data_IF_623579800597
#
_entry.id   IF_623579800597
#
_cell.length_a   1.000
_cell.length_b   1.000
_cell.length_c   1.000
_cell.angle_alpha   90.00
_cell.angle_beta   90.00
_cell.angle_gamma   90.00
#
_symmetry.space_group_name_H-M   'P 1'
#
loop_
_entity.id
_entity.type
_entity.pdbx_description
1 polymer ?
#
# COMPACT_ATOMS: atom_id res chain seq x y z
N UNK A 1 44.45 15.80 -2.09
CA UNK A 1 44.90 14.43 -1.86
C UNK A 1 44.99 13.91 -3.21
N UNK A 2 46.07 13.38 -3.46
CA UNK A 2 46.58 12.68 -5.01
C UNK A 2 45.50 11.26 -4.92
N UNK A 3 45.02 10.97 -6.07
CA UNK A 3 44.33 9.28 -6.22
C UNK A 3 45.49 8.78 -6.93
N UNK A 4 45.75 7.49 -6.49
CA UNK A 4 46.47 6.97 -7.33
C UNK A 4 45.67 6.46 -8.46
N UNK A 5 46.23 6.08 -9.50
CA UNK A 5 45.28 5.22 -10.44
C UNK A 5 45.60 3.72 -10.42
N UNK A 6 44.43 2.94 -9.39
CA UNK A 6 44.26 1.60 -9.48
C UNK A 6 44.62 0.79 -10.92
N UNK A 7 45.64 0.66 -10.50
CA UNK A 7 46.56 -0.05 -12.26
C UNK A 7 45.64 -1.23 -11.95
N UNK A 8 44.25 -1.38 -12.63
CA UNK A 8 43.42 -2.58 -12.62
C UNK A 8 44.15 -3.77 -13.68
N UNK A 9 44.93 -4.67 -13.41
CA UNK A 9 45.58 -6.01 -14.25
C UNK A 9 44.32 -6.22 -14.87
N UNK A 10 44.66 -6.53 -16.41
CA UNK A 10 43.57 -7.16 -17.32
C UNK A 10 42.98 -8.87 -16.33
N UNK A 11 41.88 -8.97 -16.16
CA UNK A 11 41.33 -9.96 -15.67
C UNK A 11 41.67 -11.58 -15.85
N UNK A 12 42.45 -11.59 -17.15
CA UNK A 12 43.16 -12.83 -17.57
C UNK A 12 45.04 -13.32 -17.24
N UNK A 13 45.41 -11.94 -16.74
CA UNK A 13 46.97 -11.99 -15.91
C UNK A 13 46.98 -12.90 -14.68
N UNK A 14 46.09 -12.65 -13.76
CA UNK A 14 46.35 -13.79 -12.71
C UNK A 14 46.18 -15.17 -13.00
N UNK A 15 45.29 -15.65 -14.16
CA UNK A 15 45.45 -16.79 -14.56
C UNK A 15 46.45 -17.03 -15.63
N UNK A 16 46.92 -16.39 -16.63
CA UNK A 16 48.41 -16.53 -17.07
C UNK A 16 49.69 -16.73 -16.21
N UNK A 17 49.86 -15.88 -15.31
CA UNK A 17 50.59 -15.70 -14.28
C UNK A 17 50.65 -16.98 -13.45
N UNK A 18 49.72 -17.34 -12.73
CA UNK A 18 49.44 -19.01 -12.31
C UNK A 18 49.69 -19.97 -13.11
N UNK A 19 49.72 -20.39 -14.09
CA UNK A 19 49.76 -21.21 -15.37
C UNK A 19 51.04 -21.46 -15.54
N UNK A 20 52.18 -20.38 -15.71
CA UNK A 20 53.38 -20.01 -16.16
C UNK A 20 54.17 -20.32 -14.88
N UNK A 21 53.89 -20.31 -13.43
CA UNK A 21 54.00 -20.76 -12.38
C UNK A 21 53.97 -22.38 -11.75
N UNK A 22 52.94 -22.78 -12.42
CA UNK A 22 52.65 -24.25 -12.43
C UNK A 22 53.41 -25.05 -13.33
N UNK A 23 53.52 -24.20 -15.07
CA UNK A 23 54.48 -24.94 -15.81
C UNK A 23 55.97 -24.95 -15.39
N UNK A 24 56.12 -24.09 -14.24
CA UNK A 24 57.96 -24.16 -13.68
C UNK A 24 57.61 -25.02 -12.99
N UNK A 25 57.10 -25.30 -12.13
CA UNK A 25 56.80 -26.49 -11.18
C UNK A 25 57.06 -27.90 -12.00
N UNK A 26 56.74 -28.14 -13.08
CA UNK A 26 56.51 -29.05 -14.04
C UNK A 26 57.64 -29.41 -14.41
N UNK A 27 58.27 -28.32 -15.28
CA UNK A 27 59.49 -28.61 -15.79
C UNK A 27 60.12 -28.98 -14.58
N UNK A 28 60.69 -28.31 -13.46
CA UNK A 28 61.65 -28.43 -12.16
C UNK A 28 61.04 -29.83 -12.31
N UNK A 29 59.91 -30.67 -11.97
CA UNK A 29 59.90 -32.38 -11.64
C UNK A 29 60.64 -32.80 -12.90
N UNK A 30 60.24 -32.46 -13.77
CA UNK A 30 60.47 -33.31 -15.33
C UNK A 30 62.13 -33.20 -15.44
N UNK A 31 63.06 -32.02 -14.95
CA UNK A 31 64.06 -32.15 -14.97
C UNK A 31 65.09 -32.89 -13.85
N UNK A 32 64.36 -32.62 -12.75
CA UNK A 32 64.87 -33.03 -11.68
C UNK A 32 65.09 -34.86 -11.52
N UNK A 33 63.94 -35.38 -12.04
CA UNK A 33 63.20 -36.66 -11.87
C UNK A 33 63.23 -37.86 -13.11
N UNK A 34 63.61 -36.95 -14.29
CA UNK A 34 63.35 -37.13 -15.37
C UNK A 34 61.93 -38.02 -15.63
N UNK A 35 61.40 -37.99 -17.21
CA UNK A 35 60.31 -38.91 -17.49
C UNK A 35 60.65 -39.44 -18.82
N UNK A 36 60.68 -40.72 -18.60
CA UNK A 36 60.23 -41.38 -17.35
C UNK A 36 60.89 -41.53 -16.46
N UNK A 37 60.59 -41.55 -14.92
CA UNK A 37 61.86 -41.13 -13.95
C UNK A 37 62.77 -42.22 -13.63
N UNK A 38 63.75 -41.80 -13.33
CA UNK A 38 65.43 -42.77 -13.45
C UNK A 38 65.25 -42.88 -11.97
N UNK A 39 65.04 -42.30 -11.25
CA UNK A 39 65.04 -42.54 -9.64
C UNK A 39 64.01 -42.54 -8.98
N UNK A 40 64.33 -43.07 -7.99
CA UNK A 40 63.44 -43.25 -6.57
C UNK A 40 62.85 -42.07 -6.16
N UNK A 41 61.56 -42.06 -6.09
CA UNK A 41 60.66 -40.55 -5.44
C UNK A 41 61.21 -40.19 -4.12
N UNK A 42 61.62 -39.15 -3.76
CA UNK A 42 61.86 -38.41 -2.50
C UNK A 42 60.59 -37.91 -2.35
N UNK A 43 60.67 -37.36 -1.33
CA UNK A 43 59.57 -36.63 -0.72
C UNK A 43 59.22 -35.56 -1.01
N UNK A 44 60.43 -34.55 -1.64
CA UNK A 44 60.83 -33.55 -2.48
C UNK A 44 60.07 -33.62 -3.57
N UNK A 45 60.06 -34.44 -4.23
CA UNK A 45 59.67 -34.67 -5.55
C UNK A 45 57.67 -34.45 -5.58
N UNK A 46 57.47 -35.03 -4.60
CA UNK A 46 55.87 -34.86 -4.51
C UNK A 46 55.44 -33.49 -3.92
N UNK A 47 56.53 -32.78 -3.50
CA UNK A 47 55.79 -31.39 -3.10
C UNK A 47 55.80 -30.39 -4.34
N UNK A 48 56.69 -30.94 -5.65
CA UNK A 48 57.20 -30.13 -7.24
C UNK A 48 55.19 -30.57 -7.65
N UNK A 49 54.98 -31.70 -7.63
CA UNK A 49 53.66 -32.26 -7.85
C UNK A 49 52.44 -31.49 -7.46
N UNK A 50 52.54 -31.24 -5.54
CA UNK A 50 51.99 -30.91 -5.55
C UNK A 50 51.31 -29.49 -5.60
N UNK A 51 52.43 -28.59 -4.93
CA UNK A 51 52.40 -27.00 -6.15
C UNK A 51 52.18 -27.17 -7.61
N UNK A 52 52.55 -27.98 -8.21
CA UNK A 52 52.07 -27.70 -9.60
C UNK A 52 50.68 -27.90 -9.63
N UNK A 53 50.08 -28.53 -9.04
CA UNK A 53 48.39 -28.75 -9.16
C UNK A 53 47.75 -28.32 -8.76
N UNK A 54 48.48 -27.46 -7.50
CA UNK A 54 47.99 -26.23 -6.32
C UNK A 54 47.76 -24.84 -7.45
N UNK A 55 48.82 -25.02 -8.53
CA UNK A 55 48.74 -23.12 -8.67
C UNK A 55 47.75 -23.92 -10.22
N UNK A 56 47.92 -25.08 -10.77
CA UNK A 56 47.23 -24.86 -12.03
C UNK A 56 45.33 -24.67 -11.44
N UNK A 57 44.72 -25.23 -10.34
CA UNK A 57 43.83 -24.86 -9.60
C UNK A 57 43.13 -23.70 -9.00
N UNK A 58 44.16 -22.95 -8.75
CA UNK A 58 44.44 -21.67 -8.23
C UNK A 58 43.21 -20.57 -9.21
N UNK A 59 43.54 -20.32 -10.51
CA UNK A 59 42.46 -19.41 -11.08
C UNK A 59 41.27 -19.85 -11.14
N UNK A 60 40.91 -21.38 -10.80
CA UNK A 60 39.47 -21.50 -10.71
C UNK A 60 38.86 -21.12 -9.74
N UNK A 61 39.46 -21.83 -8.58
CA UNK A 61 38.83 -20.89 -7.18
C UNK A 61 38.17 -19.46 -7.35
N UNK A 62 39.41 -18.59 -8.19
CA UNK A 62 39.03 -17.03 -7.82
C UNK A 62 37.74 -17.07 -8.86
N UNK A 63 37.85 -17.57 -10.27
CA UNK A 63 36.88 -17.21 -10.85
C UNK A 63 35.32 -17.47 -10.08
N UNK A 64 35.38 -18.15 -9.60
CA UNK A 64 34.32 -18.43 -8.16
C UNK A 64 33.46 -17.34 -7.96
N UNK A 65 34.90 -16.65 -7.06
CA UNK A 65 34.29 -15.45 -6.04
C UNK A 65 34.18 -14.39 -7.08
N UNK A 66 34.84 -13.90 -8.17
CA UNK A 66 34.94 -13.17 -8.59
C UNK A 66 33.45 -12.92 -9.47
N UNK A 67 32.69 -14.33 -10.44
CA UNK A 67 31.61 -13.97 -10.48
C UNK A 67 30.54 -13.55 -9.92
N UNK A 68 30.71 -14.10 -8.24
CA UNK A 68 29.34 -13.81 -7.11
C UNK A 68 29.54 -12.19 -7.04
N UNK A 69 31.04 -11.86 -7.13
CA UNK A 69 31.26 -10.09 -6.75
C UNK A 69 30.59 -9.89 -8.06
N UNK A 70 30.70 -9.56 -9.03
CA UNK A 70 30.03 -9.21 -10.31
C UNK A 70 28.81 -9.43 -10.62
N UNK A 71 28.02 -10.28 -10.03
CA UNK A 71 26.76 -10.73 -10.05
C UNK A 71 26.39 -9.66 -9.31
N UNK A 72 26.92 -9.85 -7.90
CA UNK A 72 26.00 -8.83 -6.80
C UNK A 72 26.63 -7.44 -7.23
N UNK A 73 27.37 -6.86 -7.26
CA UNK A 73 27.47 -5.30 -7.72
C UNK A 73 26.28 -5.12 -8.58
N UNK A 74 26.48 -6.26 -10.15
CA UNK A 74 25.33 -5.46 -10.44
C UNK A 74 23.80 -5.73 -10.49
N UNK A 75 23.53 -6.48 -9.00
CA UNK A 75 22.27 -6.34 -8.55
C UNK A 75 22.15 -5.30 -8.05
N UNK A 76 22.96 -4.80 -7.22
CA UNK A 76 23.28 -3.49 -6.75
C UNK A 76 23.14 -2.32 -7.18
N UNK A 77 23.80 -2.64 -8.35
CA UNK A 77 23.77 -1.56 -9.53
C UNK A 77 22.34 -1.75 -9.84
N UNK A 78 21.83 -2.30 -10.35
CA UNK A 78 20.13 -2.78 -10.73
C UNK A 78 19.23 -1.99 -10.05
N UNK A 79 19.62 -2.37 -8.59
CA UNK A 79 18.73 -2.20 -7.47
C UNK A 79 18.83 -0.40 -7.32
N UNK A 80 19.83 0.02 -7.38
CA UNK A 80 20.50 1.46 -7.46
C UNK A 80 19.52 2.36 -8.63
N UNK A 81 19.65 1.90 -9.57
CA UNK A 81 18.64 1.93 -10.46
C UNK A 81 17.18 2.07 -10.81
N UNK A 82 16.97 0.82 -10.30
CA UNK A 82 15.51 1.05 -9.88
C UNK A 82 14.78 1.79 -8.95
N UNK A 83 15.41 2.20 -7.25
CA UNK A 83 15.54 2.98 -6.53
C UNK A 83 15.75 4.68 -7.42
N UNK A 84 16.48 4.65 -8.41
CA UNK A 84 16.48 6.02 -9.16
C UNK A 84 15.15 6.43 -9.53
N UNK A 85 15.15 5.18 -10.52
CA UNK A 85 13.73 5.49 -11.38
C UNK A 85 12.24 5.73 -10.25
N UNK A 86 12.36 4.86 -9.30
CA UNK A 86 11.36 4.89 -8.39
C UNK A 86 11.68 6.51 -7.38
N UNK A 87 12.28 6.63 -7.22
CA UNK A 87 12.50 8.30 -7.02
C UNK A 87 11.86 9.09 -7.77
N UNK A 88 12.57 9.16 -9.17
CA UNK A 88 11.77 10.04 -9.75
C UNK A 88 10.46 9.86 -10.65
N UNK A 89 9.91 8.35 -10.33
CA UNK A 89 8.48 8.46 -10.42
C UNK A 89 7.60 9.12 -9.27
N UNK A 90 8.47 8.95 -7.96
CA UNK A 90 7.67 9.24 -6.89
C UNK A 90 7.74 10.89 -7.36
N UNK A 91 9.12 11.39 -7.37
CA UNK A 91 9.06 12.97 -7.66
C UNK A 91 8.32 13.25 -9.14
N UNK A 92 7.88 12.47 -9.62
CA UNK A 92 7.18 12.57 -10.64
C UNK A 92 5.36 12.86 -10.74
N UNK A 93 5.06 11.68 -9.39
CA UNK A 93 3.51 11.72 -9.10
C UNK A 93 3.75 12.72 -8.01
N UNK A 94 4.56 12.74 -6.94
CA UNK A 94 4.54 14.43 -5.87
C UNK A 94 4.15 15.58 -7.16
N UNK A 95 5.31 15.88 -7.82
CA UNK A 95 5.12 17.09 -9.49
C UNK A 95 3.62 16.75 -10.13
N UNK A 96 3.12 15.76 -10.19
CA UNK A 96 1.30 15.52 -10.68
C UNK A 96 0.69 16.19 -9.59
N UNK A 97 0.54 15.43 -8.46
CA UNK A 97 0.08 15.59 -7.00
C UNK A 97 0.06 17.01 -7.28
N UNK A 98 1.37 18.29 -7.16
CA UNK A 98 1.35 19.27 -6.96
C UNK A 98 0.66 20.45 -8.05
N UNK A 99 0.67 19.68 -9.18
CA UNK A 99 0.63 20.61 -10.41
C UNK A 99 -0.88 20.55 -10.31
N UNK A 100 -1.59 19.27 -9.94
CA UNK A 100 -2.80 19.24 -9.96
C UNK A 100 -3.59 20.05 -8.36
N UNK A 101 -2.93 20.53 -7.49
CA UNK A 101 -3.56 21.41 -6.40
C UNK A 101 -3.97 23.11 -6.99
N UNK A 102 -2.78 23.57 -7.80
CA UNK A 102 -3.75 24.26 -8.77
C UNK A 102 -4.50 24.94 -9.76
N UNK A 103 -5.36 23.71 -10.07
CA UNK A 103 -5.94 23.46 -10.94
C UNK A 103 -7.62 22.78 -10.50
N UNK A 104 -7.40 22.41 -9.27
CA UNK A 104 -8.70 21.99 -8.23
C UNK A 104 -9.44 23.47 -8.86
N UNK A 105 -9.88 23.37 -9.91
CA UNK A 105 -11.46 24.22 -10.56
C UNK A 105 -12.98 23.56 -10.79
N UNK A 106 -12.04 21.76 -11.16
CA UNK A 106 -12.93 21.49 -11.85
C UNK A 106 -12.33 19.63 -12.26
N UNK A 107 -13.03 18.52 -11.26
CA UNK A 107 -13.03 17.63 -11.54
C UNK A 107 -11.42 16.67 -10.91
N UNK A 108 -12.04 15.92 -10.59
CA UNK A 108 -11.81 14.73 -10.32
C UNK A 108 -11.98 13.95 -8.27
N UNK A 109 -12.83 13.49 -8.05
CA UNK A 109 -13.49 12.73 -7.12
C UNK A 109 -12.36 11.17 -6.96
N UNK A 110 -10.73 11.40 -6.67
CA UNK A 110 -10.23 9.98 -6.31
C UNK A 110 -10.43 9.89 -4.84
N UNK A 111 -11.55 9.44 -4.68
CA UNK A 111 -11.74 8.68 -3.44
C UNK A 111 -10.77 7.59 -2.77
N UNK A 112 -9.80 7.78 -2.66
CA UNK A 112 -9.22 6.44 -1.92
C UNK A 112 -9.51 6.23 -0.71
N UNK A 113 -10.27 5.52 -0.19
CA UNK A 113 -11.44 4.72 1.14
C UNK A 113 -10.33 4.10 1.73
N UNK A 114 -9.82 4.38 2.66
CA UNK A 114 -8.91 3.56 3.34
C UNK A 114 -9.98 3.14 4.73
N UNK A 115 -10.52 1.81 3.92
CA UNK A 115 -11.84 0.70 5.10
C UNK A 115 -11.09 0.93 6.06
N UNK A 116 -11.77 0.88 7.12
CA UNK A 116 -11.23 1.38 9.06
C UNK A 116 -11.76 -0.11 9.70
N UNK A 117 -10.78 -0.36 10.51
CA UNK A 117 -11.18 -1.76 11.25
C UNK A 117 -12.45 -1.92 12.01
N UNK A 118 -12.83 -3.12 12.30
CA UNK A 118 -14.11 -3.62 12.73
C UNK A 118 -13.96 -2.93 14.23
N UNK A 119 -13.17 -3.35 14.73
CA UNK A 119 -13.23 -2.76 16.37
C UNK A 119 -13.57 -0.95 16.37
N UNK A 120 -13.02 -0.22 15.44
CA UNK A 120 -13.21 1.12 15.66
C UNK A 120 -14.82 1.02 15.46
N UNK A 121 -15.44 0.40 14.39
CA UNK A 121 -16.97 0.86 13.95
C UNK A 121 -17.99 0.39 15.47
N UNK A 122 -17.32 -0.77 15.73
CA UNK A 122 -18.34 -1.21 17.20
C UNK A 122 -18.03 -0.05 18.31
N UNK A 123 -16.79 0.49 18.48
CA UNK A 123 -16.50 1.59 19.23
C UNK A 123 -17.56 2.92 19.14
N UNK A 124 -17.47 3.13 17.44
CA UNK A 124 -18.20 4.54 17.43
C UNK A 124 -19.51 3.92 17.70
N UNK A 125 -20.42 3.19 17.48
CA UNK A 125 -21.61 2.34 17.56
C UNK A 125 -21.69 2.84 19.19
N UNK A 126 -20.94 2.24 19.94
CA UNK A 126 -21.39 1.83 21.50
C UNK A 126 -21.33 3.59 22.21
N UNK A 127 -20.74 4.30 21.23
CA UNK A 127 -21.08 6.03 21.59
C UNK A 127 -21.73 6.35 21.38
N UNK A 128 -22.54 6.17 20.17
CA UNK A 128 -23.92 7.21 19.64
C UNK A 128 -24.76 6.13 20.65
N UNK A 129 -24.81 4.41 21.23
CA UNK A 129 -25.71 4.38 21.56
C UNK A 129 -25.97 4.80 22.78
N UNK A 130 -24.73 5.11 23.79
CA UNK A 130 -24.39 5.99 25.15
C UNK A 130 -25.13 7.51 24.65
N UNK A 131 -24.83 7.91 23.75
CA UNK A 131 -25.25 9.44 23.96
C UNK A 131 -26.59 10.08 23.38
N UNK A 132 -27.08 8.81 22.23
CA UNK A 132 -28.34 8.95 21.31
C UNK A 132 -29.43 9.09 22.30
N UNK A 133 -30.67 10.01 22.26
CA UNK A 133 -32.09 10.32 23.02
C UNK A 133 -32.52 8.59 22.97
N UNK A 134 -33.00 7.96 24.73
CA UNK A 134 -33.81 6.74 24.81
C UNK A 134 -34.25 6.23 23.49
N UNK A 135 -35.52 7.22 23.42
CA UNK A 135 -36.47 7.02 22.06
C UNK A 135 -36.03 6.47 20.46
N UNK A 136 -34.55 7.45 20.41
CA UNK A 136 -34.52 6.88 19.14
C UNK A 136 -33.77 4.88 19.33
N UNK A 137 -33.68 4.36 19.76
CA UNK A 137 -33.40 3.02 20.06
C UNK A 137 -34.49 1.85 19.59
N UNK A 138 -35.89 2.14 19.58
CA UNK A 138 -36.53 1.88 18.57
C UNK A 138 -37.14 1.96 17.41
N UNK A 139 -36.66 3.33 16.91
CA UNK A 139 -36.42 3.44 15.79
C UNK A 139 -35.47 3.12 15.16
N UNK A 140 -33.99 2.70 15.83
CA UNK A 140 -33.11 2.78 15.49
C UNK A 140 -33.10 1.07 14.72
N UNK A 141 -33.55 0.37 15.80
CA UNK A 141 -33.55 -1.04 15.30
C UNK A 141 -34.78 -1.76 14.40
N UNK A 142 -35.88 -0.58 14.32
CA UNK A 142 -36.97 -0.94 13.05
C UNK A 142 -36.38 -0.28 11.23
N UNK A 143 -35.56 0.96 11.52
CA UNK A 143 -35.16 1.34 10.09
C UNK A 143 -34.06 -0.22 10.02
N UNK A 144 -32.81 -0.63 10.79
CA UNK A 144 -32.16 -1.76 10.58
C UNK A 144 -32.82 -2.87 9.95
N UNK A 145 -33.66 -3.09 10.63
CA UNK A 145 -34.92 -4.26 10.36
C UNK A 145 -35.35 -4.16 8.82
N UNK A 146 -36.07 -2.98 8.49
CA UNK A 146 -36.57 -2.31 7.47
C UNK A 146 -34.83 -2.34 6.50
N UNK A 147 -34.06 -1.93 6.62
CA UNK A 147 -33.36 -1.82 5.24
C UNK A 147 -32.80 -3.36 5.32
N UNK A 148 -32.58 -4.54 6.13
CA UNK A 148 -32.07 -5.58 6.21
C UNK A 148 -33.17 -5.92 4.86
N UNK A 149 -34.81 -6.19 5.19
CA UNK A 149 -35.24 -6.53 4.82
C UNK A 149 -35.76 -6.58 3.36
N UNK A 150 -35.52 -5.50 3.11
CA UNK A 150 -35.36 -4.39 1.52
C UNK A 150 -34.59 -4.72 0.60
N UNK A 151 -33.43 -5.33 1.05
CA UNK A 151 -32.31 -5.61 0.54
C UNK A 151 -31.35 -7.11 0.98
N UNK A 152 -31.78 -7.62 -0.49
CA UNK A 152 -30.77 -8.67 -0.59
C UNK A 152 -29.45 -8.76 -0.48
N UNK A 153 -28.85 -7.83 -1.01
CA UNK A 153 -27.18 -7.39 -1.56
C UNK A 153 -26.96 -6.32 -0.54
N UNK A 154 -25.81 -6.64 -0.01
CA UNK A 154 -25.55 -5.57 1.27
C UNK A 154 -24.82 -4.39 0.47
N UNK A 155 -24.59 -4.32 -0.59
CA UNK A 155 -24.13 -3.08 -1.33
C UNK A 155 -25.00 -2.39 -1.79
N UNK A 156 -26.31 -2.53 -1.98
CA UNK A 156 -27.92 -1.81 -2.50
C UNK A 156 -28.07 -1.42 -0.82
N UNK A 157 -27.66 -2.64 0.32
CA UNK A 157 -28.32 -2.02 1.50
C UNK A 157 -27.22 -0.88 1.79
N UNK A 158 -26.16 -0.89 1.57
CA UNK A 158 -25.33 0.46 1.71
C UNK A 158 -25.53 1.41 1.77
N UNK A 159 -26.00 1.57 0.11
CA UNK A 159 -25.82 2.66 -1.19
C UNK A 159 -27.52 3.23 -0.57
N UNK A 160 -28.31 3.13 -0.24
CA UNK A 160 -29.63 3.01 0.44
C UNK A 160 -29.61 3.85 1.70
N UNK A 161 -28.87 3.20 2.52
CA UNK A 161 -28.41 3.97 3.69
C UNK A 161 -27.47 5.61 3.77
N UNK A 162 -26.98 5.13 2.88
CA UNK A 162 -26.61 6.84 2.42
C UNK A 162 -27.14 7.41 2.07
N UNK A 163 -28.11 6.92 1.19
CA UNK A 163 -29.31 7.61 0.46
C UNK A 163 -30.10 8.62 1.48
N UNK A 164 -30.56 7.97 2.47
CA UNK A 164 -31.18 7.96 3.40
C UNK A 164 -31.11 8.90 4.28
N UNK A 165 -29.79 9.10 4.60
CA UNK A 165 -29.18 9.97 5.43
C UNK A 165 -29.14 10.99 4.71
N UNK A 166 -28.70 10.96 3.51
CA UNK A 166 -28.26 12.21 2.68
C UNK A 166 -29.37 13.22 2.35
N UNK A 167 -30.68 12.35 2.25
CA UNK A 167 -32.16 13.14 2.57
C UNK A 167 -32.38 13.54 3.68
N UNK A 168 -32.48 12.95 4.64
CA UNK A 168 -32.35 13.69 6.17
C UNK A 168 -32.08 14.67 6.16
N UNK A 169 -30.72 15.25 5.70
CA UNK A 169 -29.74 15.75 6.05
C UNK A 169 -30.05 17.05 5.45
N UNK A 170 -30.89 16.84 4.17
CA UNK A 170 -31.07 18.01 3.05
C UNK A 170 -32.62 18.64 3.51
N UNK A 171 -33.26 17.58 4.48
CA UNK A 171 -34.72 17.72 4.66
C UNK A 171 -34.41 18.70 6.07
N UNK A 172 -33.64 18.62 7.11
CA UNK A 172 -33.75 19.10 7.44
C UNK A 172 -32.81 20.59 7.98
N UNK A 173 -31.91 20.96 6.77
CA UNK A 173 -31.35 21.80 6.66
C UNK A 173 -32.18 22.70 5.73
N UNK A 174 -33.94 22.36 4.94
CA UNK A 174 -34.31 23.18 3.99
C UNK A 174 -34.15 23.52 2.67
N UNK A 175 -32.58 22.16 2.10
CA UNK A 175 -32.19 22.13 1.08
C UNK A 175 -32.86 20.91 0.20
N UNK A 176 -33.44 21.65 -1.01
CA UNK A 176 -34.25 21.12 -2.24
C UNK A 176 -33.31 19.62 -2.55
N UNK A 177 -34.48 18.53 -2.44
CA UNK A 177 -33.94 17.39 -2.76
C UNK A 177 -34.61 17.15 -3.89
N UNK A 178 -35.55 18.00 -4.67
CA UNK A 178 -35.89 17.89 -5.98
C UNK A 178 -35.75 18.83 -6.68
N UNK A 179 -35.30 18.87 -8.24
CA UNK A 179 -35.43 20.44 -8.94
C UNK A 179 -36.57 20.84 -9.14
N UNK A 180 -36.97 22.48 -8.70
CA UNK A 180 -37.97 23.53 -9.02
C UNK A 180 -37.62 23.41 -10.72
N UNK A 181 -38.82 23.54 -11.50
CA UNK A 181 -38.96 23.79 -12.87
C UNK A 181 -38.56 25.47 -13.00
N UNK A 182 -37.50 25.91 -13.54
CA UNK A 182 -37.38 27.34 -13.44
C UNK A 182 -36.03 27.63 -12.59
N UNK A 183 -35.80 27.39 -11.34
CA UNK A 183 -34.50 27.61 -10.58
C UNK A 183 -33.40 26.75 -10.64
N UNK A 184 -32.75 26.36 -11.76
CA UNK A 184 -31.92 25.33 -12.03
C UNK A 184 -30.43 26.19 -11.50
N UNK A 185 -30.00 27.00 -11.08
CA UNK A 185 -29.20 27.78 -10.34
C UNK A 185 -29.42 27.25 -8.38
N UNK A 186 -30.87 26.90 -8.13
CA UNK A 186 -30.72 27.02 -6.68
C UNK A 186 -30.58 25.62 -6.12
N UNK A 187 -30.23 24.69 -7.36
CA UNK A 187 -30.01 23.42 -6.28
C UNK A 187 -28.34 23.55 -6.02
N UNK A 188 -28.13 23.80 -4.91
CA UNK A 188 -26.91 23.88 -4.56
C UNK A 188 -26.33 22.51 -4.21
N UNK A 189 -25.55 21.89 -5.21
CA UNK A 189 -24.93 20.50 -4.87
C UNK A 189 -24.04 20.42 -3.77
N UNK A 190 -24.54 20.50 -2.67
CA UNK A 190 -23.49 19.97 -1.09
C UNK A 190 -23.70 18.44 -1.39
N UNK A 191 -21.79 18.06 -1.44
CA UNK A 191 -22.36 17.06 -0.62
C UNK A 191 -22.56 16.63 0.35
N UNK A 192 -22.79 15.31 1.03
CA UNK A 192 -23.11 14.46 2.44
C UNK A 192 -22.21 14.91 3.65
N UNK A 193 -21.23 15.43 3.15
CA UNK A 193 -20.31 15.82 4.18
C UNK A 193 -20.74 17.11 4.54
N UNK A 194 -20.60 18.23 3.74
CA UNK A 194 -20.74 19.26 4.17
C UNK A 194 -22.05 19.65 4.82
N UNK A 195 -23.32 19.21 3.95
CA UNK A 195 -24.52 18.95 4.48
C UNK A 195 -24.42 18.58 6.26
N UNK A 196 -23.51 17.16 6.36
CA UNK A 196 -23.38 17.09 7.97
C UNK A 196 -22.72 18.08 8.69
N UNK A 197 -21.59 18.69 7.75
CA UNK A 197 -20.79 20.14 8.58
C UNK A 197 -21.82 21.22 8.73
N UNK A 198 -22.73 21.33 7.95
CA UNK A 198 -23.68 22.27 8.22
C UNK A 198 -24.59 22.26 9.39
N UNK A 199 -25.22 20.35 9.39
CA UNK A 199 -26.27 20.29 10.20
C UNK A 199 -25.54 20.35 12.05
N UNK A 200 -24.49 19.68 11.69
CA UNK A 200 -23.39 20.36 13.42
C UNK A 200 -23.18 21.38 13.86
N UNK A 201 -22.75 22.43 12.61
CA UNK A 201 -23.17 23.58 12.97
C UNK A 201 -24.85 24.22 13.63
N UNK A 202 -25.65 23.88 13.57
CA UNK A 202 -27.05 24.22 13.73
C UNK A 202 -27.41 23.34 14.94
N UNK A 203 -27.19 21.86 14.99
CA UNK A 203 -26.94 20.96 16.14
C UNK A 203 -25.82 20.78 16.74
N UNK A 204 -25.35 21.66 17.78
CA UNK A 204 -23.88 21.46 18.53
C UNK A 204 -24.18 19.97 19.10
N UNK A 205 -25.50 19.72 19.94
CA UNK A 205 -25.39 18.63 20.60
C UNK A 205 -25.48 17.38 20.37
N UNK A 206 -25.71 17.15 18.87
CA UNK A 206 -24.99 16.09 17.68
C UNK A 206 -23.78 15.78 17.52
N UNK A 207 -22.99 16.23 18.19
CA UNK A 207 -21.57 16.42 17.69
C UNK A 207 -20.74 15.34 17.93
N UNK A 208 -21.30 14.53 18.84
CA UNK A 208 -20.74 12.93 18.93
C UNK A 208 -21.15 12.08 17.65
N UNK A 209 -21.81 12.65 16.43
CA UNK A 209 -21.99 11.75 15.61
C UNK A 209 -20.87 11.83 14.91
N UNK A 210 -20.08 12.91 14.68
CA UNK A 210 -18.97 12.84 13.67
C UNK A 210 -18.30 11.73 13.21
N UNK A 211 -17.83 11.31 14.35
CA UNK A 211 -17.13 9.73 14.27
C UNK A 211 -17.74 8.77 13.42
N UNK A 212 -18.95 8.51 14.16
CA UNK A 212 -20.01 7.47 13.72
C UNK A 212 -20.10 7.77 12.23
N UNK A 213 -20.77 8.93 11.58
CA UNK A 213 -20.70 9.54 10.35
C UNK A 213 -19.81 9.35 9.27
N UNK A 214 -18.63 9.45 9.36
CA UNK A 214 -17.96 9.56 8.84
C UNK A 214 -17.17 8.18 8.43
N UNK A 215 -17.32 7.27 9.57
CA UNK A 215 -17.27 5.70 8.99
C UNK A 215 -18.29 4.95 8.74
N UNK A 216 -19.43 5.54 8.74
CA UNK A 216 -20.67 4.92 8.00
C UNK A 216 -20.25 5.19 6.42
N UNK A 217 -19.72 6.62 6.59
CA UNK A 217 -19.60 7.01 4.69
C UNK A 217 -18.64 6.36 4.12
N UNK A 218 -17.26 6.58 4.83
CA UNK A 218 -16.39 5.67 4.44
C UNK A 218 -16.82 3.99 3.88
N UNK A 219 -17.35 3.19 4.39
CA UNK A 219 -17.55 2.18 4.46
C UNK A 219 -18.82 1.72 3.12
N UNK A 220 -19.88 2.88 3.30
CA UNK A 220 -21.05 2.87 1.81
C UNK A 220 -19.99 3.34 0.82
N UNK A 221 -19.32 4.53 1.17
CA UNK A 221 -18.63 4.83 -0.48
C UNK A 221 -17.53 3.77 -0.55
N UNK A 222 -16.82 2.86 -0.19
CA UNK A 222 -16.18 2.31 -0.46
C UNK A 222 -17.13 0.89 -1.22
N UNK A 223 -18.34 0.68 -0.77
CA UNK A 223 -19.50 -0.78 -1.23
C UNK A 223 -19.89 -0.15 -2.40
N UNK A 224 -19.79 1.11 -2.71
CA UNK A 224 -20.58 2.00 -3.91
C UNK A 224 -19.67 1.93 -5.03
N UNK A 225 -18.58 2.29 -4.78
CA UNK A 225 -17.14 1.87 -5.46
C UNK A 225 -16.10 0.23 -5.99
N UNK A 226 -17.59 -0.60 -5.51
CA UNK A 226 -16.94 -1.80 -5.41
C UNK A 226 -15.73 -2.11 -5.12
N UNK A 227 -15.31 -1.41 -4.08
CA UNK A 227 -14.31 -2.38 -3.33
C UNK A 227 -14.50 -3.08 -1.90
N UNK A 228 -13.90 -4.16 -2.02
CA UNK A 228 -13.74 -4.96 -0.79
C UNK A 228 -14.34 -4.50 0.45
N UNK A 229 -15.76 -4.96 1.21
CA UNK A 229 -16.46 -4.39 2.36
C UNK A 229 -16.17 -6.16 2.77
N UNK A 230 -16.31 -6.19 3.87
CA UNK A 230 -16.72 -7.29 4.51
C UNK A 230 -18.00 -7.40 5.15
N UNK A 231 -18.68 -8.84 5.24
CA UNK A 231 -20.43 -8.51 5.31
C UNK A 231 -19.98 -8.16 7.00
N UNK A 232 -19.33 -8.21 7.61
CA UNK A 232 -19.01 -7.95 9.33
C UNK A 232 -19.01 -6.66 9.21
N UNK A 233 -18.22 -5.98 8.45
CA UNK A 233 -18.34 -4.28 8.39
C UNK A 233 -19.62 -3.93 7.31
N UNK A 234 -19.84 -4.55 6.59
CA UNK A 234 -21.37 -4.34 6.19
C UNK A 234 -22.38 -3.94 7.22
N UNK A 235 -22.76 -5.26 7.70
CA UNK A 235 -23.64 -5.08 9.26
C UNK A 235 -23.91 -4.15 10.28
N UNK A 236 -22.81 -4.10 10.79
CA UNK A 236 -22.28 -3.15 11.48
C UNK A 236 -22.43 -1.32 11.07
N UNK A 237 -22.16 -1.24 9.66
CA UNK A 237 -22.29 -0.19 9.11
C UNK A 237 -23.88 0.22 8.88
N UNK A 238 -24.19 -0.65 8.36
CA UNK A 238 -26.05 -0.79 8.78
C UNK A 238 -26.83 -0.28 9.89
N UNK A 239 -26.27 -0.80 11.06
CA UNK A 239 -26.82 -0.95 12.15
C UNK A 239 -26.30 0.48 12.53
N UNK A 240 -25.27 1.16 12.67
CA UNK A 240 -24.53 2.43 12.73
C UNK A 240 -25.25 3.21 11.77
N UNK A 241 -25.44 3.09 10.92
CA UNK A 241 -26.53 4.05 9.62
C UNK A 241 -27.58 4.30 10.08
N UNK A 242 -28.75 3.25 10.86
CA UNK A 242 -29.93 2.79 11.44
C UNK A 242 -29.56 3.73 12.30
N UNK A 243 -29.10 3.86 13.63
CA UNK A 243 -28.48 4.81 14.68
C UNK A 243 -28.63 6.28 14.09
N UNK A 244 -27.99 6.50 13.23
CA UNK A 244 -27.87 7.78 13.01
C UNK A 244 -28.99 8.53 11.99
N UNK A 245 -29.59 7.68 11.15
CA UNK A 245 -30.84 7.67 10.67
C UNK A 245 -31.80 8.10 11.61
N UNK A 246 -32.36 7.10 12.74
CA UNK A 246 -33.01 7.31 14.13
C UNK A 246 -32.95 8.73 14.69
N UNK A 247 -31.66 8.95 14.93
CA UNK A 247 -31.30 10.59 15.23
C UNK A 247 -31.77 11.26 14.41
N UNK A 248 -31.23 11.41 13.49
CA UNK A 248 -31.68 12.68 12.48
C UNK A 248 -33.61 12.87 12.05
N UNK A 249 -34.18 11.75 12.16
CA UNK A 249 -35.52 11.49 12.22
C UNK A 249 -36.11 12.45 13.33
N UNK A 250 -35.33 12.23 14.39
CA UNK A 250 -35.93 12.38 15.72
C UNK A 250 -35.78 14.43 15.71
N UNK A 251 -34.87 14.33 15.30
CA UNK A 251 -34.62 16.11 14.81
C UNK A 251 -35.35 16.39 14.07
N UNK A 252 -35.68 15.76 13.27
CA UNK A 252 -36.69 16.46 12.05
C UNK A 252 -37.85 16.46 12.42
N UNK A 253 -38.62 15.75 13.48
CA UNK A 253 -39.50 15.80 14.21
C UNK A 253 -40.17 14.78 13.06
N UNK A 254 -39.85 13.55 12.18
CA UNK A 254 -40.69 12.94 11.68
C UNK A 254 -40.16 11.67 12.33
N UNK A 255 -41.25 11.70 13.28
CA UNK A 255 -41.94 10.03 14.18
C UNK A 255 -43.04 9.62 13.43
N UNK A 256 -42.36 8.97 12.39
CA UNK A 256 -43.45 7.82 11.48
C UNK A 256 -43.09 6.57 12.12
#
# INVERSE_FOLDING_TARGET
>A
MSEKPEQKMPLWGLPALSWLVSFYFLLGFAANVGFPPDRRLLVGDTLYVLLWLFFLFLPFFTKIKIGTFLELEREVEKAKEELREFKAEVRNSMSVLSTNVNTIGGMTNQVTVNILGLAELRKARQIVEAQAPIDTKQTAQQVEERILLQSEDPTLALARTRIDIERLLRNILGKCTTPTAGKEDAVKFLGINQLFDLFISQNKQSAYLKKAFRYVTQICNAAIHAQRVSDEQAREALALGAQIIAVLREVAGDVE
#
